data_IF_825501293419
#
_entry.id   IF_825501293419
#
_cell.length_a   1.000
_cell.length_b   1.000
_cell.length_c   1.000
_cell.angle_alpha   90.00
_cell.angle_beta   90.00
_cell.angle_gamma   90.00
#
_symmetry.space_group_name_H-M   'P 1'
#
loop_
_entity.id
_entity.type
_entity.pdbx_description
1 polymer ?
#
# COMPACT_ATOMS: atom_id res chain seq x y z
N UNK A 1 28.83 19.51 22.23
CA UNK A 1 27.79 20.69 22.25
C UNK A 1 26.99 21.13 20.72
N UNK A 2 28.07 21.88 19.78
CA UNK A 2 27.29 22.08 18.31
C UNK A 2 27.21 21.23 17.34
N UNK A 3 28.22 20.09 17.81
CA UNK A 3 27.93 19.32 16.36
C UNK A 3 27.10 17.97 16.74
N UNK A 4 26.73 17.87 18.06
CA UNK A 4 26.10 16.97 18.95
C UNK A 4 24.31 17.29 18.23
N UNK A 5 23.67 19.01 18.33
CA UNK A 5 22.98 19.70 17.98
C UNK A 5 22.74 18.60 16.45
N UNK A 6 23.60 19.69 15.77
CA UNK A 6 24.04 19.17 14.11
C UNK A 6 23.73 17.74 13.57
N UNK A 7 24.38 16.49 14.21
CA UNK A 7 23.49 15.14 14.49
C UNK A 7 22.49 14.74 14.32
N UNK A 8 21.84 15.77 15.49
CA UNK A 8 20.13 15.15 16.12
C UNK A 8 19.53 15.26 14.84
N UNK A 9 20.05 16.97 14.21
CA UNK A 9 19.10 17.24 12.87
C UNK A 9 19.01 16.68 11.86
N UNK A 10 20.13 16.03 11.59
CA UNK A 10 20.40 15.22 10.70
C UNK A 10 20.04 13.82 10.73
N UNK A 11 19.69 13.67 12.06
CA UNK A 11 19.07 12.08 12.20
C UNK A 11 17.50 12.52 11.98
N UNK A 12 17.09 13.44 12.58
CA UNK A 12 15.48 14.06 12.29
C UNK A 12 15.50 14.16 10.98
N UNK A 13 15.76 13.89 10.24
CA UNK A 13 15.64 14.82 8.73
C UNK A 13 15.67 13.48 7.40
N UNK A 14 15.87 12.26 8.15
CA UNK A 14 15.87 10.76 7.32
C UNK A 14 14.62 9.91 7.80
N UNK A 15 13.93 10.35 8.57
CA UNK A 15 13.05 9.52 9.35
C UNK A 15 11.40 10.42 8.48
N UNK A 16 11.82 11.04 7.52
CA UNK A 16 10.48 11.57 7.27
C UNK A 16 10.20 11.12 5.78
N UNK A 17 11.27 10.65 5.00
CA UNK A 17 11.13 9.86 3.67
C UNK A 17 9.88 8.46 3.45
N UNK A 18 9.81 8.02 4.11
CA UNK A 18 8.84 6.52 4.73
C UNK A 18 7.71 7.24 3.96
N UNK A 19 6.88 6.36 3.09
CA UNK A 19 5.60 6.04 2.76
C UNK A 19 5.01 7.43 2.10
N UNK A 20 5.77 7.29 0.42
CA UNK A 20 4.91 7.45 -0.20
C UNK A 20 4.08 6.35 -1.00
N UNK A 21 3.23 5.73 -0.51
CA UNK A 21 2.10 4.99 -0.71
C UNK A 21 1.17 5.12 -2.33
N UNK A 22 2.20 5.40 -3.05
CA UNK A 22 1.38 5.87 -4.43
C UNK A 22 2.19 4.69 -5.17
N UNK A 23 2.11 3.54 -5.11
CA UNK A 23 3.20 2.73 -6.13
C UNK A 23 1.77 1.69 -6.09
N UNK A 24 1.44 1.17 -7.59
CA UNK A 24 0.40 0.05 -7.58
C UNK A 24 0.62 -1.07 -7.33
N UNK A 25 2.07 -1.29 -7.46
CA UNK A 25 2.36 -2.79 -6.53
C UNK A 25 2.64 -2.54 -4.93
N UNK A 26 2.78 -2.40 -3.84
CA UNK A 26 2.42 -1.59 -3.09
C UNK A 26 0.74 -1.55 -2.20
N UNK A 27 0.25 -0.72 -2.80
CA UNK A 27 -1.27 -0.98 -2.98
C UNK A 27 -2.09 -2.92 -3.15
N UNK A 28 -1.34 -3.23 -3.97
CA UNK A 28 -1.86 -4.84 -4.10
C UNK A 28 -1.18 -5.78 -3.55
N UNK A 29 0.31 -5.39 -2.96
CA UNK A 29 0.81 -6.26 -2.07
C UNK A 29 0.14 -5.80 -0.45
N UNK A 30 -0.01 -5.55 -0.22
CA UNK A 30 -1.06 -4.66 1.02
C UNK A 30 -2.23 -5.25 0.80
N UNK A 31 -2.87 -5.10 0.27
CA UNK A 31 -4.07 -5.78 -0.54
C UNK A 31 -3.78 -7.36 -0.21
N UNK A 32 -3.07 -8.00 -0.82
CA UNK A 32 -3.33 -9.36 -0.55
C UNK A 32 -2.75 -9.93 0.90
N UNK A 33 -2.08 -9.36 1.53
CA UNK A 33 -1.54 -9.20 2.82
C UNK A 33 -2.80 -9.09 3.98
N UNK A 34 -3.36 -8.53 3.60
CA UNK A 34 -4.83 -8.48 4.18
C UNK A 34 -5.53 -9.29 3.88
N UNK A 35 -5.65 -9.94 2.44
CA UNK A 35 -6.30 -11.72 2.69
C UNK A 35 -5.88 -12.41 3.62
N UNK A 36 -4.71 -12.39 3.23
CA UNK A 36 -4.02 -13.77 4.26
C UNK A 36 -3.92 -13.37 6.12
N UNK A 37 -4.51 -12.31 6.21
CA UNK A 37 -4.71 -11.81 7.80
C UNK A 37 -6.29 -11.58 8.13
N UNK A 38 -6.91 -12.75 7.02
CA UNK A 38 -8.24 -12.73 7.60
C UNK A 38 -9.21 -11.40 7.38
N UNK A 39 -8.83 -10.23 6.66
CA UNK A 39 -9.88 -9.05 6.38
C UNK A 39 -9.99 -8.72 4.90
N UNK A 40 -10.59 -9.91 4.87
CA UNK A 40 -11.04 -9.94 2.97
C UNK A 40 -11.97 -8.71 2.82
N UNK A 41 -12.39 -7.59 3.92
CA UNK A 41 -13.24 -6.61 3.76
C UNK A 41 -12.13 -5.41 3.35
N UNK A 42 -10.81 -4.95 4.10
CA UNK A 42 -10.08 -3.86 4.09
C UNK A 42 -9.52 -4.79 2.64
N UNK A 43 -8.79 -5.58 2.11
CA UNK A 43 -8.27 -6.37 0.96
C UNK A 43 -9.04 -5.33 0.00
N UNK A 44 -10.31 -5.71 0.06
CA UNK A 44 -11.21 -5.24 -1.42
C UNK A 44 -11.20 -3.73 -1.35
N UNK A 45 -11.28 -2.84 -0.35
CA UNK A 45 -11.16 -1.72 -0.31
C UNK A 45 -9.85 -1.32 -0.93
N UNK A 46 -8.55 -1.80 -0.65
CA UNK A 46 -7.29 -1.11 -1.42
C UNK A 46 -7.46 -1.83 -2.96
N UNK A 47 -7.95 -3.32 -3.00
CA UNK A 47 -8.18 -3.21 -4.93
C UNK A 47 -9.14 -2.21 -5.51
N UNK A 48 -9.93 -2.03 -4.51
CA UNK A 48 -10.51 -0.45 -5.41
C UNK A 48 -10.27 0.27 -5.65
N UNK A 49 -9.26 0.43 -4.60
CA UNK A 49 -8.38 1.62 -4.61
C UNK A 49 -7.16 2.14 -5.49
N UNK A 50 -6.24 0.71 -5.72
CA UNK A 50 -5.43 0.38 -6.47
C UNK A 50 -6.41 0.24 -8.17
N UNK A 51 -7.00 -0.08 -8.55
CA UNK A 51 -8.13 0.37 -9.70
C UNK A 51 -8.18 1.59 -10.01
N UNK A 52 -8.77 2.82 -9.64
CA UNK A 52 -8.74 3.84 -9.51
C UNK A 52 -8.04 4.54 -9.35
N UNK A 53 -6.61 4.39 -8.60
CA UNK A 53 -6.06 5.39 -8.77
C UNK A 53 -4.62 4.93 -9.99
N UNK A 54 -4.56 3.66 -10.29
CA UNK A 54 -3.84 3.15 -11.15
C UNK A 54 -4.15 2.03 -12.37
N UNK A 55 -5.15 2.35 -12.75
CA UNK A 55 -6.52 1.60 -13.84
C UNK A 55 -5.67 1.02 -15.04
N UNK A 56 -4.33 2.06 -15.58
CA UNK A 56 -3.32 1.20 -16.61
C UNK A 56 -2.15 0.38 -16.15
N UNK A 57 -2.04 0.31 -14.57
CA UNK A 57 -0.99 -0.80 -14.10
C UNK A 57 -1.44 -2.34 -14.66
N UNK A 58 -0.58 -2.90 -14.39
CA UNK A 58 -0.46 -4.56 -14.52
C UNK A 58 -1.01 -4.89 -12.99
N UNK A 59 -0.87 -4.59 -12.24
CA UNK A 59 -1.66 -4.70 -10.81
C UNK A 59 -2.75 -4.09 -10.55
N UNK A 60 -3.84 -3.22 -11.65
CA UNK A 60 -4.76 -3.19 -11.25
C UNK A 60 -5.79 -4.39 -12.01
N UNK A 61 -4.86 -4.66 -13.31
CA UNK A 61 -5.57 -6.09 -13.94
C UNK A 61 -5.86 -6.70 -13.15
N UNK A 62 -4.40 -7.66 -12.33
CA UNK A 62 -5.16 -8.67 -11.30
C UNK A 62 -6.28 -8.40 -9.91
N UNK A 63 -6.16 -6.90 -9.92
CA UNK A 63 -6.67 -6.73 -8.93
C UNK A 63 -7.93 -6.72 -8.92
N UNK A 64 -8.66 -6.41 -10.18
CA UNK A 64 -10.17 -7.04 -10.42
C UNK A 64 -10.19 -7.96 -10.50
N UNK A 65 -9.73 -8.81 -11.10
CA UNK A 65 -9.99 -10.55 -11.45
C UNK A 65 -9.65 -11.02 -9.73
N UNK A 66 -9.03 -10.51 -8.42
CA UNK A 66 -8.89 -10.97 -7.11
C UNK A 66 -10.10 -10.40 -6.83
N UNK A 67 -10.67 -8.92 -6.46
CA UNK A 67 -11.70 -8.30 -6.38
C UNK A 67 -13.45 -9.12 -6.58
N UNK A 68 -13.24 -9.66 -7.81
CA UNK A 68 -14.42 -10.34 -8.54
C UNK A 68 -14.40 -11.73 -7.78
N UNK A 69 -13.23 -12.24 -7.06
CA UNK A 69 -12.97 -13.72 -6.48
C UNK A 69 -13.47 -13.51 -5.04
N UNK A 70 -13.40 -12.96 -4.41
CA UNK A 70 -13.74 -12.22 -3.44
C UNK A 70 -15.42 -11.80 -2.90
N UNK A 71 -15.78 -11.23 -4.21
CA UNK A 71 -17.07 -10.75 -3.88
C UNK A 71 -18.44 -12.36 -4.07
N UNK A 72 -17.60 -13.47 -4.43
CA UNK A 72 -17.80 -14.68 -4.73
C UNK A 72 -18.01 -15.55 -3.67
N UNK A 73 -17.37 -15.30 -2.89
CA UNK A 73 -17.16 -16.12 -1.44
C UNK A 73 -17.69 -15.87 -0.37
N UNK A 74 -18.58 -14.32 -0.13
CA UNK A 74 -19.35 -13.91 0.73
C UNK A 74 -20.82 -15.18 0.32
#
# INVERSE_FOLDING_TARGET
MKYTILILIIIAAVTFSGCSGNNAKELYDTAKLEELQNNPEHARQLYQELIKKHPKSEYAKIAKNRLSALQKSN
#
